data_IF_317494737714
#
_entry.id   IF_317494737714
#
_cell.length_a   1.000
_cell.length_b   1.000
_cell.length_c   1.000
_cell.angle_alpha   90.00
_cell.angle_beta   90.00
_cell.angle_gamma   90.00
#
_symmetry.space_group_name_H-M   'P 1'
#
loop_
_entity.id
_entity.type
_entity.pdbx_description
1 polymer ?
#
# COMPACT_ATOMS: atom_id res chain seq x y z
N UNK A 1 -9.45 66.41 -2.28
CA UNK A 1 -8.18 66.38 -1.19
C UNK A 1 -7.99 64.31 -1.59
N UNK A 2 -7.53 63.66 -2.71
CA UNK A 2 -6.14 63.93 -3.24
C UNK A 2 -5.66 62.22 -3.05
N UNK A 3 -5.87 61.68 -3.47
CA UNK A 3 -4.84 61.35 -4.80
C UNK A 3 -4.11 60.18 -4.09
N UNK A 4 -3.14 59.03 -4.23
CA UNK A 4 -2.43 58.85 -5.69
C UNK A 4 -2.13 57.30 -5.97
N UNK A 5 -1.84 56.83 -6.90
CA UNK A 5 -1.95 55.56 -7.51
C UNK A 5 -0.28 55.55 -7.68
N UNK A 6 -0.13 54.18 -8.82
CA UNK A 6 0.77 53.73 -9.36
C UNK A 6 2.50 53.42 -8.42
N UNK A 7 3.14 52.27 -9.17
CA UNK A 7 2.93 51.33 -10.30
C UNK A 7 3.43 50.34 -9.75
N UNK A 8 3.38 48.91 -11.05
CA UNK A 8 4.36 47.71 -10.66
C UNK A 8 5.05 48.03 -11.76
N UNK A 9 6.07 47.46 -12.29
CA UNK A 9 7.06 47.40 -13.09
C UNK A 9 7.14 45.94 -14.21
N UNK A 10 7.18 46.51 -15.52
CA UNK A 10 7.08 45.27 -16.65
C UNK A 10 8.59 44.59 -16.69
N UNK A 11 8.93 43.50 -17.03
CA UNK A 11 9.93 43.21 -17.28
C UNK A 11 10.31 42.14 -18.50
N UNK A 12 10.48 42.19 -19.48
CA UNK A 12 10.66 40.94 -20.50
C UNK A 12 12.01 40.66 -21.15
N UNK A 13 12.00 39.24 -21.15
CA UNK A 13 13.05 38.93 -21.72
C UNK A 13 13.11 37.32 -22.15
N UNK A 14 12.93 37.00 -23.26
CA UNK A 14 13.09 35.27 -23.91
C UNK A 14 14.35 35.85 -24.85
N UNK A 15 15.46 35.08 -25.01
CA UNK A 15 15.02 34.47 -26.72
C UNK A 15 15.38 33.12 -26.78
N UNK A 16 14.80 32.12 -27.83
CA UNK A 16 15.05 31.06 -28.21
C UNK A 16 15.92 30.44 -29.13
N UNK A 17 16.66 29.58 -29.16
CA UNK A 17 16.94 28.98 -30.55
C UNK A 17 18.54 29.02 -31.05
N UNK A 18 19.17 28.17 -31.34
CA UNK A 18 20.24 27.47 -32.31
C UNK A 18 20.71 26.55 -32.65
N UNK A 19 19.78 25.49 -33.11
CA UNK A 19 20.57 24.61 -34.42
C UNK A 19 21.49 23.96 -34.50
N UNK A 20 22.16 22.45 -34.04
CA UNK A 20 23.05 21.53 -35.15
C UNK A 20 21.84 20.71 -35.60
N UNK A 21 22.46 20.10 -36.96
CA UNK A 21 22.12 19.11 -38.44
C UNK A 21 22.88 18.19 -38.35
N UNK A 22 22.80 16.81 -38.81
CA UNK A 22 23.39 15.89 -39.50
C UNK A 22 24.03 14.82 -38.68
N UNK A 23 23.74 13.88 -39.25
CA UNK A 23 24.53 12.74 -40.68
C UNK A 23 23.62 11.41 -40.34
N UNK A 24 22.72 11.21 -41.43
CA UNK A 24 22.48 9.90 -41.68
C UNK A 24 23.90 9.32 -42.27
N UNK A 25 24.35 7.86 -41.71
CA UNK A 25 24.63 6.63 -42.93
C UNK A 25 24.43 5.46 -42.91
N UNK A 26 23.29 5.00 -43.90
CA UNK A 26 23.49 3.62 -44.06
C UNK A 26 24.05 2.43 -44.87
N UNK A 27 23.93 1.41 -44.44
CA UNK A 27 25.17 0.32 -45.39
C UNK A 27 24.74 -1.26 -44.29
N UNK A 28 23.52 -2.07 -45.33
CA UNK A 28 23.84 -3.02 -45.81
C UNK A 28 24.01 -4.56 -45.00
N UNK A 29 23.36 -5.84 -45.70
CA UNK A 29 24.35 -6.76 -45.78
C UNK A 29 22.91 -7.57 -44.99
N UNK A 30 21.98 -8.64 -45.55
CA UNK A 30 21.31 -9.43 -45.17
C UNK A 30 21.99 -10.51 -44.41
N UNK A 31 21.19 -12.10 -44.34
CA UNK A 31 20.97 -13.00 -44.71
C UNK A 31 20.35 -14.01 -43.86
N UNK A 32 19.48 -14.47 -43.96
CA UNK A 32 18.47 -15.46 -42.78
C UNK A 32 19.38 -16.27 -42.29
N UNK A 33 19.38 -17.27 -41.34
CA UNK A 33 19.59 -18.52 -40.95
C UNK A 33 18.37 -19.07 -40.16
N UNK A 34 17.80 -19.73 -40.38
CA UNK A 34 16.84 -20.69 -39.18
C UNK A 34 18.09 -21.30 -38.57
N UNK A 35 17.80 -21.19 -37.05
CA UNK A 35 18.49 -22.22 -36.17
C UNK A 35 17.62 -22.26 -35.28
N UNK A 36 16.73 -23.69 -35.48
CA UNK A 36 16.40 -24.24 -33.97
C UNK A 36 17.67 -24.75 -33.36
N UNK A 37 17.71 -23.91 -31.81
CA UNK A 37 18.76 -24.33 -30.88
C UNK A 37 17.22 -24.62 -29.85
N UNK A 38 17.58 -26.25 -29.75
CA UNK A 38 17.44 -26.19 -27.96
C UNK A 38 18.12 -25.88 -27.21
N UNK A 39 17.25 -24.87 -26.39
CA UNK A 39 17.82 -24.16 -24.94
C UNK A 39 17.62 -25.13 -23.99
N UNK A 40 18.69 -25.86 -23.78
CA UNK A 40 18.32 -25.91 -22.38
C UNK A 40 18.22 -25.03 -21.05
N UNK A 41 17.83 -24.93 -20.89
CA UNK A 41 17.84 -23.41 -20.05
C UNK A 41 17.92 -24.04 -18.38
N UNK A 42 19.29 -24.34 -18.10
CA UNK A 42 19.27 -24.67 -16.73
C UNK A 42 18.81 -23.14 -16.11
N UNK A 43 17.67 -23.86 -15.03
CA UNK A 43 17.00 -23.09 -14.42
C UNK A 43 17.72 -22.76 -13.13
N UNK A 44 18.78 -22.67 -12.80
CA UNK A 44 19.30 -22.62 -11.67
C UNK A 44 19.65 -20.45 -11.67
N UNK A 45 19.04 -19.99 -10.71
CA UNK A 45 19.44 -19.17 -9.68
C UNK A 45 19.07 -17.65 -10.30
N UNK A 46 18.46 -17.25 -10.86
CA UNK A 46 17.42 -15.77 -11.12
C UNK A 46 16.55 -15.89 -10.00
N UNK A 47 16.50 -15.37 -8.52
CA UNK A 47 15.33 -15.06 -7.58
C UNK A 47 15.01 -13.78 -8.37
N UNK A 48 13.99 -13.87 -8.85
CA UNK A 48 13.00 -12.87 -8.96
C UNK A 48 13.02 -12.02 -7.84
N UNK A 49 13.78 -10.74 -7.35
CA UNK A 49 13.32 -10.00 -6.29
C UNK A 49 11.94 -9.28 -5.88
N UNK A 50 11.01 -10.32 -5.54
CA UNK A 50 9.91 -10.13 -5.22
C UNK A 50 9.53 -10.06 -3.42
N UNK A 51 9.33 -8.69 -2.90
CA UNK A 51 9.31 -8.68 -1.68
C UNK A 51 8.25 -9.54 -1.25
N UNK A 52 8.16 -10.26 -0.20
CA UNK A 52 7.03 -11.41 0.51
C UNK A 52 7.02 -10.58 1.78
N UNK A 53 5.43 -10.69 1.90
CA UNK A 53 4.70 -10.08 2.61
C UNK A 53 4.97 -11.36 3.80
N UNK A 54 4.81 -10.30 5.23
CA UNK A 54 4.75 -11.15 6.31
C UNK A 54 3.68 -11.55 6.91
N UNK A 55 3.65 -12.52 6.98
CA UNK A 55 2.44 -14.10 7.56
C UNK A 55 2.20 -13.30 9.28
N UNK A 56 3.17 -12.82 10.15
CA UNK A 56 3.47 -12.73 11.16
C UNK A 56 4.02 -11.32 11.98
N UNK A 57 3.55 -10.62 12.63
CA UNK A 57 4.34 -9.08 13.16
C UNK A 57 4.40 -9.07 14.26
N UNK A 58 5.25 -9.13 15.75
CA UNK A 58 4.88 -8.84 16.95
C UNK A 58 4.28 -7.46 17.43
N UNK A 59 4.45 -7.04 16.51
CA UNK A 59 3.88 -5.66 16.86
C UNK A 59 2.34 -5.24 16.30
N UNK A 60 1.63 -6.29 16.02
CA UNK A 60 0.10 -6.81 16.32
C UNK A 60 -0.54 -6.33 17.63
N UNK A 61 0.40 -6.52 18.64
CA UNK A 61 -0.11 -6.36 19.89
C UNK A 61 -0.45 -5.18 19.98
N UNK A 62 0.21 -4.53 19.43
CA UNK A 62 -0.04 -2.65 19.82
C UNK A 62 -1.36 -2.00 19.00
N UNK A 63 -2.18 -2.82 18.70
CA UNK A 63 -2.98 -2.68 18.01
C UNK A 63 -4.17 -2.60 18.84
N UNK A 64 -5.30 -1.74 19.40
CA UNK A 64 -6.55 -1.67 20.20
C UNK A 64 -7.48 -2.91 19.27
N UNK A 65 -7.97 -3.37 20.01
CA UNK A 65 -8.79 -4.25 19.94
C UNK A 65 -10.14 -4.00 19.09
N UNK A 66 -10.74 -4.75 17.95
CA UNK A 66 -11.38 -4.36 16.93
C UNK A 66 -12.53 -4.43 17.23
N UNK A 67 -12.80 -3.35 18.25
CA UNK A 67 -14.62 -3.48 18.96
C UNK A 67 -14.92 -2.20 17.98
N UNK A 68 -16.27 -2.29 17.69
CA UNK A 68 -17.26 -1.17 17.03
C UNK A 68 -16.60 0.21 17.34
N UNK A 69 -16.04 0.82 18.14
CA UNK A 69 -15.82 1.76 18.26
C UNK A 69 -14.75 2.49 17.94
N UNK A 70 -13.71 1.45 17.95
CA UNK A 70 -12.60 1.61 16.90
C UNK A 70 -12.58 1.55 15.13
N UNK A 71 -13.40 0.84 15.03
CA UNK A 71 -13.68 0.07 13.80
C UNK A 71 -14.89 1.54 12.79
N UNK A 72 -15.23 2.25 13.85
CA UNK A 72 -16.19 3.03 13.66
C UNK A 72 -15.71 4.51 13.47
N UNK A 73 -13.79 4.99 13.74
CA UNK A 73 -13.37 5.71 14.01
C UNK A 73 -12.70 5.44 12.51
N UNK A 74 -12.09 4.71 11.46
CA UNK A 74 -12.02 4.02 10.26
C UNK A 74 -12.59 5.35 9.57
N UNK A 75 -11.54 6.28 8.73
CA UNK A 75 -12.20 7.33 7.66
C UNK A 75 -12.18 6.80 6.26
N UNK A 76 -12.89 7.76 5.60
CA UNK A 76 -12.86 7.39 3.89
C UNK A 76 -11.48 7.10 4.23
N UNK A 77 -11.29 6.65 2.86
CA UNK A 77 -10.18 6.41 1.97
C UNK A 77 -9.72 8.05 0.79
N UNK A 78 -10.14 8.48 0.82
CA UNK A 78 -10.30 9.60 -0.10
C UNK A 78 -9.70 10.82 1.22
N UNK A 79 -9.82 10.60 2.50
CA UNK A 79 -9.35 11.76 3.26
C UNK A 79 -7.85 12.39 3.18
N UNK A 80 -7.18 13.37 3.54
CA UNK A 80 -6.50 14.54 3.31
C UNK A 80 -5.57 14.23 4.31
N UNK A 81 -4.00 14.39 4.43
CA UNK A 81 -3.46 14.11 5.02
C UNK A 81 -4.11 14.98 6.17
N UNK A 82 -3.91 14.79 7.33
CA UNK A 82 -4.23 15.93 8.72
C UNK A 82 -3.63 16.94 9.04
N UNK A 83 -1.98 16.80 8.43
CA UNK A 83 -0.81 17.94 8.62
C UNK A 83 -1.05 18.64 7.41
N UNK A 84 -0.64 18.62 6.20
CA UNK A 84 -0.62 19.36 4.98
C UNK A 84 -1.28 19.33 3.67
N UNK A 85 -2.70 18.84 4.50
CA UNK A 85 -4.04 18.49 3.54
C UNK A 85 -3.88 18.03 1.91
N UNK A 86 -2.99 17.38 1.89
CA UNK A 86 -2.55 16.36 0.59
C UNK A 86 -3.49 15.31 0.64
N UNK A 87 -4.10 15.44 -0.75
CA UNK A 87 -5.33 14.59 -0.96
C UNK A 87 -5.20 12.94 -1.66
N UNK A 88 -3.62 12.70 -2.11
CA UNK A 88 -3.08 11.78 -2.36
C UNK A 88 -2.38 11.04 -1.56
N UNK A 89 -1.58 9.51 -1.75
CA UNK A 89 -0.72 9.30 -0.95
C UNK A 89 -0.80 8.93 0.57
N UNK A 90 -2.19 8.84 0.86
CA UNK A 90 -2.59 8.89 2.78
C UNK A 90 -2.20 7.48 2.86
N UNK A 91 -1.81 7.36 4.15
CA UNK A 91 -1.48 6.27 5.11
C UNK A 91 -2.82 6.75 6.30
N UNK A 92 -3.47 5.40 7.25
CA UNK A 92 -4.18 5.63 8.35
C UNK A 92 -2.93 4.72 9.23
N UNK A 93 -3.21 5.58 10.45
CA UNK A 93 -2.09 4.60 11.58
C UNK A 93 -3.40 3.22 12.11
N UNK A 94 -3.31 2.85 12.51
CA UNK A 94 -3.85 1.74 12.83
C UNK A 94 -4.40 1.56 14.13
N UNK A 95 -3.19 2.21 15.11
CA UNK A 95 -3.62 2.42 16.03
C UNK A 95 -4.58 3.92 16.94
N UNK A 96 -3.86 4.75 16.36
CA UNK A 96 -4.61 6.25 16.67
C UNK A 96 -5.21 6.51 15.47
N UNK A 97 -5.45 5.92 14.27
CA UNK A 97 -6.15 6.37 13.25
C UNK A 97 -6.20 7.85 12.70
N UNK A 98 -5.48 8.15 13.09
CA UNK A 98 -4.78 9.55 12.13
C UNK A 98 -4.24 9.28 10.44
N UNK A 99 -4.58 10.20 9.91
CA UNK A 99 -4.31 10.05 8.69
C UNK A 99 -3.49 10.90 8.08
N UNK A 100 -2.05 10.65 7.39
CA UNK A 100 -0.58 11.19 7.24
C UNK A 100 -0.19 10.90 5.71
N UNK A 101 -0.05 11.66 5.13
CA UNK A 101 0.82 11.30 3.76
C UNK A 101 2.25 10.62 3.89
N UNK A 102 2.32 9.83 2.62
CA UNK A 102 3.85 8.93 2.71
C UNK A 102 4.69 9.46 2.62
N UNK A 103 5.63 8.50 2.54
CA UNK A 103 6.87 9.05 2.61
C UNK A 103 7.29 9.89 1.35
N UNK A 104 6.80 9.50 0.11
CA UNK A 104 6.95 9.83 -0.96
C UNK A 104 6.22 11.45 -1.59
N UNK A 105 5.30 11.84 -0.40
CA UNK A 105 4.75 13.19 -0.27
C UNK A 105 5.66 13.94 0.48
N UNK A 106 5.27 14.27 2.01
CA UNK A 106 6.03 14.77 3.23
C UNK A 106 6.25 13.85 4.27
N UNK A 107 6.27 13.03 3.71
CA UNK A 107 6.83 11.71 5.26
C UNK A 107 5.87 11.85 6.85
N UNK A 108 5.08 12.46 6.46
CA UNK A 108 4.21 13.19 8.19
C UNK A 108 3.95 11.28 8.76
N UNK A 109 3.88 10.24 7.82
CA UNK A 109 3.16 9.07 8.39
C UNK A 109 4.37 8.86 9.21
N UNK A 110 5.94 8.75 8.67
CA UNK A 110 6.78 8.30 9.36
C UNK A 110 7.70 9.32 10.36
N UNK A 111 7.53 10.51 10.26
CA UNK A 111 7.33 11.44 11.59
C UNK A 111 6.97 10.59 12.51
N UNK A 112 5.26 10.54 12.34
CA UNK A 112 4.13 10.04 13.31
C UNK A 112 5.00 8.84 13.90
N UNK A 113 5.21 7.51 13.39
CA UNK A 113 5.53 6.38 13.80
C UNK A 113 7.16 7.03 14.86
N UNK A 114 8.26 8.09 14.25
CA UNK A 114 9.21 8.39 14.80
C UNK A 114 8.22 9.21 16.42
N UNK A 115 7.58 9.83 16.28
CA UNK A 115 7.19 10.45 17.36
C UNK A 115 6.68 9.81 18.55
N UNK A 116 5.75 9.13 17.96
CA UNK A 116 4.48 8.07 19.04
C UNK A 116 5.20 6.95 18.99
N UNK A 117 5.81 6.25 18.09
CA UNK A 117 6.27 4.65 18.29
C UNK A 117 4.80 3.93 17.58
N UNK A 118 4.10 4.68 16.88
CA UNK A 118 2.84 4.00 16.59
C UNK A 118 3.66 3.26 14.69
N UNK A 119 3.80 2.10 14.70
CA UNK A 119 4.75 1.47 13.58
C UNK A 119 3.55 0.73 12.20
N UNK A 120 2.16 0.65 12.53
CA UNK A 120 1.40 -0.40 11.89
C UNK A 120 0.52 0.56 11.47
N UNK A 121 0.84 1.08 10.36
CA UNK A 121 -0.48 1.31 9.12
C UNK A 121 -0.96 0.79 7.56
N UNK A 122 -2.38 1.63 7.18
CA UNK A 122 -2.62 1.12 6.43
C UNK A 122 -2.46 1.99 5.27
N UNK A 123 -1.97 1.60 4.22
CA UNK A 123 -2.17 2.21 2.78
C UNK A 123 -3.46 2.78 2.29
N UNK A 124 -3.76 3.70 1.84
CA UNK A 124 -5.45 3.89 1.27
C UNK A 124 -5.43 4.09 -0.55
N UNK A 125 -3.88 4.29 -0.55
CA UNK A 125 -4.28 4.11 -2.44
C UNK A 125 -4.15 2.18 -2.57
N UNK A 126 -3.92 1.93 -1.78
CA UNK A 126 -4.05 0.05 -2.13
C UNK A 126 -4.45 -0.60 -1.29
N UNK A 127 -4.56 -0.46 0.21
CA UNK A 127 -4.77 -1.01 1.17
C UNK A 127 -3.64 -2.13 2.04
N UNK A 128 -2.66 -2.03 1.25
CA UNK A 128 -1.46 -2.62 1.75
C UNK A 128 -1.32 -1.97 3.50
N UNK A 129 -0.61 -3.28 4.00
CA UNK A 129 -0.36 -3.07 5.64
C UNK A 129 1.22 -2.77 5.66
N UNK A 130 1.58 -1.77 6.18
CA UNK A 130 3.00 -1.71 6.71
C UNK A 130 3.67 -1.88 8.16
N UNK A 131 4.72 -2.44 7.82
CA UNK A 131 4.90 -2.05 9.58
C UNK A 131 6.42 -1.26 9.55
N UNK A 132 6.32 -0.06 10.33
CA UNK A 132 7.74 0.85 10.62
C UNK A 132 8.95 0.25 11.11
N UNK A 133 8.80 -0.84 12.13
CA UNK A 133 9.38 -1.17 12.54
C UNK A 133 10.38 -2.74 12.11
N UNK A 134 9.62 -3.63 11.36
CA UNK A 134 9.63 -4.40 11.09
C UNK A 134 10.28 -4.37 9.89
N UNK A 135 9.88 -2.97 9.00
CA UNK A 135 10.27 -2.67 7.93
C UNK A 135 9.96 -3.78 6.66
N UNK A 136 8.88 -3.73 6.87
CA UNK A 136 8.12 -4.98 6.29
C UNK A 136 6.45 -4.51 5.24
N UNK A 137 5.87 -5.08 4.77
CA UNK A 137 4.52 -5.51 4.08
C UNK A 137 3.91 -6.26 5.02
N UNK A 138 3.01 -6.39 5.08
CA UNK A 138 2.14 -7.95 6.21
C UNK A 138 1.07 -7.93 5.55
N UNK A 139 0.79 -9.41 5.22
CA UNK A 139 -0.19 -9.83 4.69
C UNK A 139 -1.09 -9.81 5.48
N UNK A 140 -2.17 -9.93 5.02
CA UNK A 140 -3.82 -9.00 5.61
C UNK A 140 -4.67 -10.69 5.59
N UNK A 141 -4.05 -11.29 4.23
CA UNK A 141 -4.65 -12.35 4.16
C UNK A 141 -4.49 -13.24 5.27
N UNK A 142 -3.05 -13.81 5.34
CA UNK A 142 -2.61 -14.34 6.51
C UNK A 142 -3.01 -13.65 8.07
N UNK A 143 -2.78 -12.69 8.24
CA UNK A 143 -3.22 -12.23 9.63
C UNK A 143 -4.24 -11.48 10.03
N UNK A 144 -5.07 -12.23 10.94
CA UNK A 144 -6.58 -12.45 11.34
C UNK A 144 -6.90 -10.90 11.99
N UNK A 145 -5.96 -10.47 12.75
CA UNK A 145 -5.95 -9.46 13.84
C UNK A 145 -6.06 -7.82 12.75
N UNK A 146 -5.70 -8.09 11.65
CA UNK A 146 -5.61 -6.81 10.61
C UNK A 146 -7.02 -6.80 9.77
N UNK A 147 -7.92 -8.10 9.74
CA UNK A 147 -9.15 -8.41 8.54
C UNK A 147 -10.33 -7.39 9.55
N UNK A 148 -10.50 -7.02 10.45
CA UNK A 148 -11.89 -6.47 10.80
C UNK A 148 -11.13 -4.60 10.49
N UNK A 149 -10.49 -3.85 10.24
CA UNK A 149 -9.85 -2.66 9.71
C UNK A 149 -9.82 -2.62 8.00
N UNK A 150 -9.14 -3.69 7.79
CA UNK A 150 -8.94 -4.10 6.63
C UNK A 150 -10.22 -4.24 5.56
N UNK A 151 -11.47 -4.64 6.29
CA UNK A 151 -12.69 -4.91 5.54
C UNK A 151 -13.46 -3.88 5.70
N UNK A 152 -13.09 -3.08 6.74
CA UNK A 152 -13.99 -1.58 7.04
C UNK A 152 -13.65 -0.89 5.71
N UNK A 153 -11.75 -0.98 5.82
CA UNK A 153 -11.28 -0.14 4.54
C UNK A 153 -11.79 -0.08 3.16
N UNK A 154 -11.63 -1.61 2.84
CA UNK A 154 -12.31 -1.90 1.71
C UNK A 154 -13.61 -1.90 1.27
N UNK A 155 -14.87 -2.09 2.18
CA UNK A 155 -16.33 -1.43 2.48
C UNK A 155 -16.24 -0.17 1.70
N UNK A 156 -15.13 0.59 2.47
CA UNK A 156 -15.33 2.32 2.29
C UNK A 156 -14.81 2.83 1.17
N UNK A 157 -13.88 1.74 0.67
CA UNK A 157 -13.24 2.17 -0.69
C UNK A 157 -14.01 1.62 -2.31
N UNK A 158 -14.63 0.35 -2.06
CA UNK A 158 -14.81 -0.57 -2.79
C UNK A 158 -16.31 -0.30 -2.66
N UNK A 159 -17.22 -0.50 -2.17
CA UNK A 159 -18.38 -0.82 -1.58
C UNK A 159 -18.58 -2.07 -1.22
N UNK A 160 -17.68 -3.20 -1.78
CA UNK A 160 -18.62 -4.44 -0.98
C UNK A 160 -17.10 -5.04 -0.42
N UNK A 161 -17.44 -6.75 0.48
CA UNK A 161 -16.33 -6.89 1.31
C UNK A 161 -15.03 -7.55 0.33
N UNK A 162 -14.02 -7.65 1.48
CA UNK A 162 -12.91 -8.18 0.32
C UNK A 162 -12.98 -9.58 0.55
N UNK A 163 -12.45 -10.18 -0.45
CA UNK A 163 -12.52 -11.52 -0.68
C UNK A 163 -10.74 -12.24 0.04
N UNK A 164 -11.64 -12.92 1.09
CA UNK A 164 -10.51 -13.61 2.40
C UNK A 164 -10.67 -14.77 1.93
N UNK A 165 -8.79 -15.80 1.36
CA UNK A 165 -8.86 -17.27 1.42
C UNK A 165 -9.67 -17.69 2.67
N UNK A 166 -10.50 -18.68 2.12
CA UNK A 166 -11.10 -19.34 3.41
C UNK A 166 -9.98 -20.46 3.68
N UNK A 167 -10.03 -20.01 4.82
CA UNK A 167 -9.07 -21.19 5.96
C UNK A 167 -9.50 -22.56 5.51
N UNK A 168 -8.91 -23.79 5.30
CA UNK A 168 -9.30 -24.72 5.55
C UNK A 168 -9.33 -25.13 6.88
N UNK A 169 -10.13 -25.31 7.37
CA UNK A 169 -10.53 -25.79 8.54
C UNK A 169 -10.65 -27.17 9.11
N UNK A 170 -9.20 -27.89 9.03
CA UNK A 170 -9.18 -28.85 9.42
C UNK A 170 -9.55 -29.67 10.62
N UNK A 171 -10.87 -30.32 10.13
CA UNK A 171 -12.22 -30.61 11.04
C UNK A 171 -11.21 -31.82 11.68
N UNK A 172 -10.60 -31.78 12.68
CA UNK A 172 -10.05 -33.09 13.56
C UNK A 172 -11.25 -33.06 14.72
N UNK A 173 -11.90 -34.27 13.57
CA UNK A 173 -13.13 -34.78 13.72
C UNK A 173 -12.84 -35.79 15.34
N UNK A 174 -13.55 -34.74 16.50
CA UNK A 174 -13.79 -35.96 18.21
C UNK A 174 -14.77 -36.24 17.41
N UNK A 175 -14.45 -37.51 17.24
CA UNK A 175 -15.79 -38.78 17.11
C UNK A 175 -15.17 -39.31 19.00
N UNK A 176 -16.77 -39.39 19.32
CA UNK A 176 -16.77 -40.47 20.66
C UNK A 176 -18.34 -40.50 20.16
N UNK A 177 -18.46 -41.75 20.63
CA UNK A 177 -19.71 -42.22 20.24
C UNK A 177 -20.64 -42.61 21.76
N UNK A 178 -21.75 -42.21 21.36
CA UNK A 178 -23.01 -42.58 22.06
C UNK A 178 -23.27 -43.20 23.54
N UNK A 179 -24.71 -42.68 23.53
CA UNK A 179 -25.73 -43.67 24.02
C UNK A 179 -26.84 -42.85 24.75
N UNK A 180 -28.18 -43.50 24.28
CA UNK A 180 -29.38 -42.92 24.33
C UNK A 180 -29.77 -43.14 25.62
N UNK A 181 -30.71 -42.83 26.43
CA UNK A 181 -31.71 -42.94 27.14
C UNK A 181 -32.97 -41.93 27.99
N UNK A 182 -33.65 -41.47 27.49
CA UNK A 182 -35.13 -42.12 28.17
C UNK A 182 -35.92 -41.35 29.22
N UNK A 183 -36.37 -40.62 29.40
CA UNK A 183 -37.39 -40.21 29.91
C UNK A 183 -37.87 -40.73 31.38
N UNK A 184 -37.85 -40.02 32.28
CA UNK A 184 -38.55 -39.75 33.21
C UNK A 184 -38.97 -38.60 34.01
#
# INVERSE_FOLDING_TARGET
>A
MSSSSAAAGAGSGEPSSSSRAGKEKDEDGGSGKEWEGEVDFDLSGAAVGWVEARTSCPHLTSMPAAGADDLARVPPPDSPCSRCHHPAENWLCLICKDILCSRFINKHMLYHYQETGHCLALSFSDLSVWCFACDSYLDVQAILELRPVYEVAHLLKFGERPPFRSLDVLDLSIGHNGSTSSQS
#
